data_IF_879799281180
#
_entry.id   IF_879799281180
#
_cell.length_a   1.000
_cell.length_b   1.000
_cell.length_c   1.000
_cell.angle_alpha   90.00
_cell.angle_beta   90.00
_cell.angle_gamma   90.00
#
_symmetry.space_group_name_H-M   'P 1'
#
loop_
_entity.id
_entity.type
_entity.pdbx_description
1 polymer ?
#
# COMPACT_ATOMS: atom_id res chain seq x y z
N UNK A 1 68.20 34.63 41.08
CA UNK A 1 67.49 33.55 40.34
C UNK A 1 66.13 33.50 40.63
N UNK A 2 65.38 33.74 42.19
CA UNK A 2 63.92 33.73 42.22
C UNK A 2 63.29 34.82 41.55
N UNK A 3 63.64 35.86 41.28
CA UNK A 3 62.55 36.78 40.90
C UNK A 3 62.42 36.50 39.62
N UNK A 4 63.67 36.07 38.71
CA UNK A 4 62.56 35.23 36.97
C UNK A 4 62.04 34.30 37.30
N UNK A 5 61.90 32.93 37.93
CA UNK A 5 60.95 31.91 38.32
C UNK A 5 59.46 32.59 38.56
N UNK A 6 59.15 33.50 39.39
CA UNK A 6 58.03 34.16 39.69
C UNK A 6 57.80 34.78 38.62
N UNK A 7 58.04 36.10 38.24
CA UNK A 7 57.52 36.43 36.67
C UNK A 7 57.12 35.48 35.31
N UNK A 8 58.06 34.61 35.36
CA UNK A 8 57.53 33.15 34.67
C UNK A 8 55.93 32.83 34.58
N UNK A 9 56.18 32.17 36.13
CA UNK A 9 54.88 31.59 36.27
C UNK A 9 53.37 32.58 36.34
N UNK A 10 54.12 33.54 36.91
CA UNK A 10 52.84 34.99 36.91
C UNK A 10 52.72 35.23 35.27
N UNK A 11 52.91 35.33 34.25
CA UNK A 11 52.88 35.43 33.14
C UNK A 11 52.74 34.45 31.81
N UNK A 12 52.74 32.96 32.63
CA UNK A 12 51.78 31.90 32.15
C UNK A 12 50.68 31.81 32.89
N UNK A 13 50.71 32.15 33.92
CA UNK A 13 49.38 32.37 34.50
C UNK A 13 48.06 33.64 34.05
N UNK A 14 48.77 34.68 33.92
CA UNK A 14 48.03 35.58 32.93
C UNK A 14 47.61 34.88 31.44
N UNK A 15 48.42 34.56 30.94
CA UNK A 15 48.47 33.92 29.79
C UNK A 15 47.06 32.95 29.76
N UNK A 16 47.19 31.72 30.40
CA UNK A 16 46.25 30.71 30.82
C UNK A 16 44.99 31.43 30.78
N UNK A 17 44.73 32.44 31.87
CA UNK A 17 43.53 32.99 31.83
C UNK A 17 42.58 33.78 30.98
N UNK A 18 43.64 34.37 30.03
CA UNK A 18 43.57 35.14 28.85
C UNK A 18 42.63 33.92 27.72
N UNK A 19 43.77 32.74 27.54
CA UNK A 19 43.25 32.30 26.41
C UNK A 19 41.75 31.60 27.18
N UNK A 20 42.00 31.16 28.66
CA UNK A 20 40.56 30.29 29.18
C UNK A 20 39.40 31.71 28.98
N UNK A 21 39.57 32.59 28.80
CA UNK A 21 38.55 33.64 29.35
C UNK A 21 38.31 34.11 27.53
N UNK A 22 39.11 34.11 26.44
CA UNK A 22 38.59 34.08 25.22
C UNK A 22 38.03 33.18 24.32
N UNK A 23 38.50 31.56 25.28
CA UNK A 23 37.63 30.71 24.94
C UNK A 23 35.94 30.68 25.81
N UNK A 24 35.82 30.83 26.67
CA UNK A 24 34.66 30.99 27.35
C UNK A 24 34.28 31.78 26.45
N UNK A 25 34.52 33.28 26.40
CA UNK A 25 33.88 34.14 25.52
C UNK A 25 33.18 33.80 24.12
N UNK A 26 34.21 33.48 23.18
CA UNK A 26 33.81 32.80 22.27
C UNK A 26 33.12 31.61 21.97
N UNK A 27 32.75 30.66 23.15
CA UNK A 27 32.10 29.59 23.46
C UNK A 27 30.33 30.09 23.75
N UNK A 28 30.47 31.69 25.01
CA UNK A 28 29.15 31.84 25.17
C UNK A 28 28.39 32.62 24.13
N UNK A 29 29.58 33.56 23.23
CA UNK A 29 29.64 34.35 21.96
C UNK A 29 28.44 33.13 20.92
N UNK A 30 29.32 32.19 20.28
CA UNK A 30 28.87 31.25 19.50
C UNK A 30 27.47 30.67 20.09
N UNK A 31 27.22 30.48 21.39
CA UNK A 31 25.92 29.40 21.74
C UNK A 31 24.86 30.95 21.77
N UNK A 32 25.33 31.78 22.26
CA UNK A 32 23.90 32.77 22.80
C UNK A 32 23.88 33.03 21.33
N UNK A 33 24.76 33.12 20.29
CA UNK A 33 24.40 33.61 18.21
C UNK A 33 23.44 32.48 17.86
N UNK A 34 24.28 31.30 18.18
CA UNK A 34 23.30 30.04 17.99
C UNK A 34 21.65 29.99 18.20
N UNK A 35 21.49 30.01 19.66
CA UNK A 35 20.35 30.17 20.07
C UNK A 35 19.53 31.31 19.42
N UNK A 36 20.52 32.48 19.32
CA UNK A 36 19.48 33.43 18.71
C UNK A 36 19.05 32.94 17.40
N UNK A 37 20.05 32.25 17.06
CA UNK A 37 19.54 32.19 15.29
C UNK A 37 18.67 30.93 15.18
N UNK A 38 18.75 30.41 16.01
CA UNK A 38 17.62 29.23 16.21
C UNK A 38 16.54 29.88 16.84
N UNK A 39 16.33 30.83 17.34
CA UNK A 39 14.87 31.36 17.62
C UNK A 39 14.65 32.13 16.41
N UNK A 40 15.99 32.75 15.98
CA UNK A 40 14.88 33.15 14.47
C UNK A 40 14.94 32.25 13.60
N UNK A 41 15.44 31.42 13.23
CA UNK A 41 14.84 30.38 12.46
C UNK A 41 13.75 29.83 12.97
N UNK A 42 12.92 29.78 14.32
CA UNK A 42 12.15 29.40 14.73
C UNK A 42 10.83 30.58 14.49
N UNK A 43 11.04 32.05 14.58
CA UNK A 43 10.83 32.81 14.16
C UNK A 43 10.15 32.62 12.50
N UNK A 44 11.00 32.28 11.76
CA UNK A 44 11.11 32.16 10.50
C UNK A 44 10.81 31.12 9.86
N UNK A 45 10.65 30.22 10.88
CA UNK A 45 9.95 29.09 10.69
C UNK A 45 8.53 28.87 10.64
N UNK A 46 7.56 28.81 9.64
CA UNK A 46 6.34 28.75 9.31
C UNK A 46 5.40 27.78 10.36
N UNK A 47 6.29 26.70 11.02
CA UNK A 47 5.40 26.03 11.72
C UNK A 47 5.87 26.25 12.71
N UNK A 48 6.15 27.31 13.52
CA UNK A 48 5.99 27.77 14.97
C UNK A 48 4.84 28.12 15.04
N UNK A 49 3.74 27.22 15.40
CA UNK A 49 2.60 27.50 15.95
C UNK A 49 2.25 29.29 16.15
N UNK A 50 2.32 29.52 14.91
CA UNK A 50 1.29 30.59 14.44
C UNK A 50 -0.07 30.81 13.37
N UNK A 51 -0.83 29.64 14.47
CA UNK A 51 -2.14 28.70 13.97
C UNK A 51 -2.82 28.95 12.49
N UNK A 52 -1.29 28.87 11.81
CA UNK A 52 -1.46 28.78 10.34
C UNK A 52 -1.82 27.00 10.20
N UNK A 53 -2.98 26.77 9.50
CA UNK A 53 -2.99 25.46 9.39
C UNK A 53 -2.17 25.16 8.59
N UNK A 54 -1.25 24.35 8.84
CA UNK A 54 0.17 23.57 8.05
C UNK A 54 -0.77 22.86 7.06
N UNK A 55 -0.75 22.97 6.04
CA UNK A 55 -1.49 22.16 4.86
C UNK A 55 -0.39 21.17 5.04
N UNK A 56 -1.15 19.59 5.48
CA UNK A 56 -0.49 18.14 4.87
C UNK A 56 -1.34 17.24 4.03
N UNK A 57 -1.08 17.65 3.35
CA UNK A 57 -2.01 17.13 1.79
C UNK A 57 -1.80 15.61 1.90
N UNK A 58 -0.56 15.16 1.93
CA UNK A 58 -0.37 13.37 2.01
C UNK A 58 -1.35 13.08 2.87
N UNK A 59 -1.50 13.00 4.31
CA UNK A 59 -2.40 13.11 5.47
C UNK A 59 -3.74 12.24 4.65
N UNK A 60 -4.04 12.81 3.83
CA UNK A 60 -5.19 12.39 2.97
C UNK A 60 -5.02 10.96 2.53
N UNK A 61 -3.76 10.64 2.33
CA UNK A 61 -3.31 9.37 2.14
C UNK A 61 -2.90 8.22 3.00
N UNK A 62 -3.27 8.33 4.59
CA UNK A 62 -2.94 8.02 5.55
C UNK A 62 -4.03 6.63 5.45
N UNK A 63 -3.94 5.37 6.42
CA UNK A 63 -5.00 4.49 6.28
C UNK A 63 -5.89 5.10 6.70
N UNK A 64 -5.69 5.38 7.88
CA UNK A 64 -7.19 5.83 8.94
C UNK A 64 -7.77 7.05 8.26
N UNK A 65 -7.48 8.05 6.98
CA UNK A 65 -8.23 8.67 6.15
C UNK A 65 -8.81 8.06 5.10
N UNK A 66 -8.35 7.47 4.53
CA UNK A 66 -8.77 6.48 3.53
C UNK A 66 -10.13 5.47 4.07
N UNK A 67 -9.87 4.89 5.20
CA UNK A 67 -10.66 4.34 5.36
C UNK A 67 -12.06 5.27 5.67
N UNK A 68 -11.99 6.39 6.08
CA UNK A 68 -13.24 7.77 5.81
C UNK A 68 -13.57 7.64 4.81
N UNK A 69 -12.83 7.74 3.98
CA UNK A 69 -13.16 8.63 2.00
C UNK A 69 -13.94 7.71 1.64
N UNK A 70 -14.68 9.29 0.90
CA UNK A 70 -15.80 8.59 -0.01
C UNK A 70 -14.79 8.39 -1.57
N UNK A 71 -15.35 7.06 -2.08
CA UNK A 71 -14.92 6.81 -2.90
C UNK A 71 -15.63 6.61 -4.28
N UNK A 72 -15.08 7.37 -5.44
CA UNK A 72 -16.14 7.34 -6.49
C UNK A 72 -16.22 6.09 -7.31
N UNK A 73 -16.97 5.86 -7.88
CA UNK A 73 -17.47 4.69 -8.84
C UNK A 73 -17.98 5.45 -10.28
N UNK A 74 -17.20 4.55 -11.22
CA UNK A 74 -17.50 4.61 -12.69
C UNK A 74 -17.72 3.61 -13.53
N UNK A 75 -18.08 3.49 -14.80
CA UNK A 75 -18.51 2.21 -15.73
C UNK A 75 -17.22 1.68 -15.70
N UNK A 76 -17.20 0.64 -15.91
CA UNK A 76 -16.21 -0.41 -16.62
C UNK A 76 -16.62 -0.09 -18.19
N UNK A 77 -15.53 0.59 -19.19
CA UNK A 77 -15.64 0.17 -20.71
C UNK A 77 -14.50 -0.39 -21.52
N UNK A 78 -14.98 -1.72 -22.38
CA UNK A 78 -13.96 -2.14 -23.24
C UNK A 78 -13.55 -1.44 -24.52
N UNK A 79 -12.38 -1.33 -24.60
CA UNK A 79 -12.08 -0.10 -25.78
C UNK A 79 -11.33 -1.17 -26.79
N UNK A 80 -11.21 -2.30 -26.80
CA UNK A 80 -10.66 -3.12 -27.95
C UNK A 80 -10.13 -4.65 -27.42
N UNK A 81 -10.61 -5.64 -28.86
CA UNK A 81 -9.72 -6.74 -27.95
C UNK A 81 -8.52 -6.55 -28.05
N UNK A 82 -7.16 -6.87 -27.31
CA UNK A 82 -6.21 -7.84 -27.45
C UNK A 82 -5.82 -9.10 -27.75
N UNK A 83 -6.28 -10.40 -27.42
CA UNK A 83 -6.23 -11.41 -28.00
C UNK A 83 -7.44 -11.91 -27.62
N UNK A 84 -7.67 -12.96 -28.86
CA UNK A 84 -8.65 -14.07 -28.94
C UNK A 84 -7.94 -15.61 -28.51
N UNK A 85 -8.04 -16.18 -27.61
CA UNK A 85 -7.44 -17.68 -26.74
C UNK A 85 -8.68 -18.61 -27.15
N UNK A 86 -8.45 -19.46 -27.26
CA UNK A 86 -9.69 -21.46 -27.21
C UNK A 86 -10.41 -20.93 -26.04
N UNK A 87 -10.39 -20.36 -25.14
CA UNK A 87 -11.69 -20.35 -24.13
C UNK A 87 -11.70 -18.94 -23.35
N UNK A 88 -11.32 -17.91 -23.59
CA UNK A 88 -11.83 -16.49 -23.78
C UNK A 88 -10.95 -15.42 -24.50
N UNK A 89 -11.70 -13.78 -24.08
CA UNK A 89 -11.37 -13.20 -24.58
C UNK A 89 -10.49 -12.21 -24.22
N UNK A 90 -9.56 -11.36 -24.36
CA UNK A 90 -8.79 -10.40 -23.37
C UNK A 90 -9.07 -9.19 -24.15
N UNK A 91 -9.23 -7.94 -23.70
CA UNK A 91 -10.02 -6.76 -23.81
C UNK A 91 -8.87 -6.07 -22.71
N UNK A 92 -8.74 -4.83 -23.81
CA UNK A 92 -8.05 -3.60 -23.21
C UNK A 92 -9.26 -2.89 -22.40
N UNK A 93 -9.50 -2.88 -21.37
CA UNK A 93 -10.73 -1.71 -20.77
C UNK A 93 -10.26 -0.58 -20.10
N UNK A 94 -10.75 0.44 -20.06
CA UNK A 94 -10.91 1.37 -18.59
C UNK A 94 -11.97 1.73 -17.77
N UNK A 95 -11.79 2.43 -17.01
CA UNK A 95 -12.36 3.07 -15.70
C UNK A 95 -11.72 4.50 -15.21
N UNK A 96 -12.48 5.20 -14.71
CA UNK A 96 -12.57 6.64 -14.26
C UNK A 96 -11.84 6.24 -12.72
N UNK A 97 -11.02 6.91 -12.21
CA UNK A 97 -10.76 6.84 -11.02
C UNK A 97 -9.69 7.94 -10.51
N UNK A 98 -9.74 8.41 -9.48
CA UNK A 98 -9.55 9.76 -8.87
C UNK A 98 -9.75 11.36 -10.02
N UNK A 99 -10.18 10.61 -10.84
CA UNK A 99 -10.76 11.88 -12.07
C UNK A 99 -9.82 11.39 -13.00
N UNK A 100 -9.62 10.51 -13.22
CA UNK A 100 -8.29 10.64 -14.43
C UNK A 100 -8.79 9.24 -14.75
N UNK A 101 -8.57 8.25 -16.04
CA UNK A 101 -8.69 7.71 -17.04
C UNK A 101 -7.54 6.35 -16.96
N UNK A 102 -7.67 5.30 -16.24
CA UNK A 102 -7.43 4.14 -15.98
C UNK A 102 -7.79 2.74 -16.93
N UNK A 103 -6.56 2.15 -17.38
CA UNK A 103 -6.70 1.16 -18.36
C UNK A 103 -6.15 -0.20 -17.63
N UNK A 104 -6.22 -1.33 -18.31
CA UNK A 104 -6.00 -2.94 -18.13
C UNK A 104 -6.66 -3.54 -18.80
N UNK A 105 -5.83 -4.51 -18.62
CA UNK A 105 -6.40 -6.31 -19.28
C UNK A 105 -7.82 -7.15 -18.79
N UNK A 106 -8.30 -7.12 -19.28
CA UNK A 106 -9.62 -8.16 -18.97
C UNK A 106 -9.59 -8.84 -19.43
N UNK A 107 -9.83 -10.54 -18.89
CA UNK A 107 -10.04 -11.57 -19.65
C UNK A 107 -11.75 -12.07 -19.31
N UNK A 108 -12.20 -12.56 -20.59
CA UNK A 108 -13.88 -12.82 -20.42
C UNK A 108 -14.32 -14.22 -20.55
N UNK A 109 -13.88 -15.43 -19.99
CA UNK A 109 -14.40 -16.74 -20.08
C UNK A 109 -15.46 -16.72 -21.25
N UNK A 110 -15.21 -17.62 -22.33
CA UNK A 110 -16.18 -17.93 -23.47
C UNK A 110 -17.48 -18.50 -22.55
N UNK A 111 -17.81 -19.44 -21.79
CA UNK A 111 -18.41 -19.89 -20.35
C UNK A 111 -19.19 -18.64 -20.23
N UNK A 112 -18.84 -17.83 -19.71
CA UNK A 112 -19.26 -16.28 -19.34
C UNK A 112 -20.63 -16.20 -19.88
N UNK A 113 -19.84 -15.89 -21.32
CA UNK A 113 -20.44 -15.05 -22.42
C UNK A 113 -21.98 -16.18 -22.67
N UNK A 114 -21.90 -17.11 -22.78
CA UNK A 114 -22.68 -18.59 -23.21
C UNK A 114 -23.60 -19.06 -21.60
N UNK A 115 -23.81 -18.18 -20.90
CA UNK A 115 -24.78 -18.74 -19.48
C UNK A 115 -24.72 -17.47 -18.96
N UNK A 116 -25.20 -16.59 -19.27
CA UNK A 116 -25.60 -15.18 -18.60
C UNK A 116 -26.12 -15.41 -16.96
N UNK A 117 -26.77 -16.82 -16.81
CA UNK A 117 -27.60 -16.60 -15.41
C UNK A 117 -27.28 -17.10 -14.65
N UNK A 118 -25.36 -17.60 -14.62
CA UNK A 118 -24.53 -18.25 -13.55
C UNK A 118 -23.67 -17.32 -13.14
N UNK A 119 -23.50 -17.80 -11.59
CA UNK A 119 -22.99 -17.29 -10.68
C UNK A 119 -21.71 -16.87 -11.16
N UNK A 120 -21.21 -15.42 -10.93
CA UNK A 120 -20.49 -14.36 -11.77
C UNK A 120 -19.25 -14.14 -10.82
N UNK A 121 -17.44 -15.03 -10.70
CA UNK A 121 -16.55 -14.44 -10.14
C UNK A 121 -15.63 -13.80 -10.60
N UNK A 122 -15.13 -12.70 -10.23
CA UNK A 122 -13.98 -11.93 -10.81
C UNK A 122 -12.30 -12.09 -9.75
N UNK A 123 -11.71 -11.98 -10.13
CA UNK A 123 -10.53 -12.27 -9.99
C UNK A 123 -9.79 -10.63 -10.07
N UNK A 124 -9.18 -9.54 -9.41
CA UNK A 124 -8.68 -8.58 -9.55
C UNK A 124 -7.15 -8.93 -9.23
N UNK A 125 -6.04 -8.97 -10.62
CA UNK A 125 -4.70 -8.65 -10.49
C UNK A 125 -3.75 -7.86 -9.96
N UNK A 126 -3.25 -7.67 -9.38
CA UNK A 126 -2.14 -6.60 -8.85
C UNK A 126 -0.67 -6.67 -8.95
N UNK A 127 0.11 -6.17 -10.66
CA UNK A 127 1.21 -6.61 -10.68
C UNK A 127 2.14 -5.93 -9.38
N UNK A 128 3.76 -6.98 -9.37
CA UNK A 128 4.76 -5.77 -8.63
C UNK A 128 5.36 -4.54 -9.69
N UNK A 129 6.45 -4.38 -9.56
CA UNK A 129 7.41 -3.32 -10.29
C UNK A 129 7.53 -4.21 -11.84
N UNK A 130 7.32 -3.30 -12.38
CA UNK A 130 7.63 -3.67 -13.71
C UNK A 130 8.14 -1.90 -14.29
N UNK A 131 9.70 -1.96 -14.87
CA UNK A 131 10.34 -0.75 -15.74
C UNK A 131 9.42 -0.60 -17.11
N UNK A 132 8.99 0.96 -17.08
CA UNK A 132 7.91 1.84 -17.62
C UNK A 132 8.52 1.28 -18.93
N UNK A 133 9.38 1.19 -19.24
CA UNK A 133 10.06 1.15 -20.86
C UNK A 133 9.43 -0.28 -21.69
N UNK A 134 9.51 -1.34 -20.56
CA UNK A 134 9.42 -2.40 -20.65
C UNK A 134 7.62 -2.95 -20.79
N UNK A 135 6.87 -1.88 -20.33
CA UNK A 135 5.50 -2.22 -19.79
C UNK A 135 5.21 -2.20 -21.00
N UNK A 136 4.17 -2.96 -21.31
CA UNK A 136 3.05 -3.39 -22.07
C UNK A 136 1.44 -4.00 -21.08
N UNK A 137 0.73 -3.48 -21.49
CA UNK A 137 -1.12 -3.56 -20.87
C UNK A 137 -0.61 -5.13 -20.47
N UNK A 138 -0.97 -5.96 -19.45
CA UNK A 138 -1.00 -6.84 -18.98
C UNK A 138 0.28 -7.50 -17.92
N UNK A 139 1.55 -6.93 -18.48
CA UNK A 139 2.84 -7.30 -17.89
C UNK A 139 2.61 -7.29 -17.11
N UNK A 140 3.34 -8.86 -15.99
CA UNK A 140 3.15 -8.71 -14.48
C UNK A 140 1.77 -9.42 -14.23
N UNK A 141 0.84 -9.57 -14.86
CA UNK A 141 0.09 -10.37 -14.21
C UNK A 141 -0.43 -11.30 -15.59
N UNK A 142 0.33 -11.31 -16.55
CA UNK A 142 -1.05 -11.81 -18.29
C UNK A 142 -0.93 -13.16 -17.74
N UNK A 143 0.30 -14.57 -16.98
CA UNK A 143 -0.04 -15.91 -17.43
C UNK A 143 -0.90 -16.25 -15.86
N UNK A 144 -0.80 -15.45 -15.09
CA UNK A 144 -1.51 -15.69 -13.91
C UNK A 144 -3.02 -15.39 -14.51
N UNK A 145 -3.40 -14.17 -14.83
CA UNK A 145 -4.51 -13.75 -15.84
C UNK A 145 -5.42 -14.48 -16.54
N UNK A 146 -4.57 -15.33 -17.39
CA UNK A 146 -4.80 -16.50 -18.66
C UNK A 146 -4.89 -17.61 -17.69
N UNK A 147 -4.18 -18.11 -16.96
CA UNK A 147 -4.70 -19.20 -16.06
C UNK A 147 -5.67 -19.67 -15.25
N UNK A 148 -6.28 -18.16 -14.71
CA UNK A 148 -7.22 -18.14 -14.06
C UNK A 148 -8.61 -17.85 -15.09
N UNK A 149 -8.35 -17.10 -16.12
CA UNK A 149 -9.85 -17.38 -17.19
C UNK A 149 -9.83 -18.42 -17.47
N UNK A 150 -8.65 -18.93 -17.57
CA UNK A 150 -9.08 -20.87 -18.10
C UNK A 150 -9.37 -21.28 -17.26
N UNK A 151 -10.08 -21.36 -15.76
CA UNK A 151 -10.56 -21.69 -14.74
C UNK A 151 -11.43 -21.60 -14.82
N UNK A 152 -12.00 -20.00 -15.66
CA UNK A 152 -13.55 -20.05 -15.46
C UNK A 152 -13.51 -18.72 -14.48
N UNK A 153 -12.75 -18.00 -14.41
CA UNK A 153 -13.04 -16.52 -13.52
C UNK A 153 -12.88 -15.52 -14.64
N UNK A 154 -13.65 -14.55 -14.23
CA UNK A 154 -13.17 -12.92 -14.93
C UNK A 154 -12.09 -12.62 -14.92
N UNK A 155 -10.83 -12.19 -14.97
CA UNK A 155 -9.54 -11.49 -14.96
C UNK A 155 -9.59 -9.84 -14.98
N UNK A 156 -9.25 -9.13 -14.03
CA UNK A 156 -8.93 -7.74 -14.14
C UNK A 156 -7.58 -7.22 -13.78
N UNK A 157 -6.91 -6.83 -14.28
CA UNK A 157 -5.43 -6.60 -14.37
C UNK A 157 -5.35 -4.94 -14.70
N UNK A 158 -5.34 -3.74 -13.52
CA UNK A 158 -5.13 -2.35 -13.59
C UNK A 158 -3.36 -2.00 -14.10
N UNK A 159 -3.59 -1.27 -15.47
CA UNK A 159 -1.94 -1.20 -15.28
C UNK A 159 -1.62 -0.07 -14.50
N UNK A 160 -2.29 0.86 -13.68
CA UNK A 160 -1.97 1.70 -12.74
C UNK A 160 -1.35 3.17 -14.00
N UNK A 161 -1.26 4.26 -13.12
CA UNK A 161 -1.45 5.51 -13.69
C UNK A 161 0.18 5.42 -14.40
N UNK A 162 0.36 6.19 -15.33
CA UNK A 162 1.78 6.16 -15.90
C UNK A 162 2.42 4.79 -17.11
N UNK A 163 1.22 3.83 -16.85
CA UNK A 163 1.30 2.50 -17.43
C UNK A 163 0.10 2.66 -18.56
N UNK A 164 0.74 1.56 -19.66
CA UNK A 164 -0.11 1.18 -20.64
C UNK A 164 -1.39 2.97 -21.41
N UNK A 165 -2.00 2.68 -21.72
CA UNK A 165 -3.16 3.79 -22.12
C UNK A 165 -4.10 4.65 -20.64
N UNK A 166 -2.91 4.50 -19.29
CA UNK A 166 -3.77 5.26 -18.50
C UNK A 166 -3.02 6.97 -18.26
N UNK A 167 -3.75 7.08 -17.40
CA UNK A 167 -2.98 8.68 -17.59
C UNK A 167 -1.94 8.70 -16.67
N UNK A 168 -1.73 9.78 -16.76
CA UNK A 168 -0.08 10.22 -15.91
C UNK A 168 0.10 9.66 -14.57
N UNK A 169 1.12 9.34 -14.14
CA UNK A 169 1.15 9.25 -12.55
C UNK A 169 1.43 10.81 -11.98
N UNK A 170 0.75 11.64 -10.81
CA UNK A 170 0.66 12.32 -10.24
C UNK A 170 2.43 13.00 -10.09
N UNK A 171 2.69 14.25 -9.82
CA UNK A 171 4.26 14.67 -9.86
C UNK A 171 5.01 14.24 -8.64
N UNK A 172 3.96 14.31 -7.62
CA UNK A 172 4.56 14.12 -5.96
C UNK A 172 4.53 12.44 -5.87
N UNK A 173 5.63 11.88 -6.27
CA UNK A 173 6.16 10.55 -6.25
C UNK A 173 5.29 9.81 -4.50
N UNK A 174 5.32 10.30 -3.63
CA UNK A 174 4.41 9.83 -2.70
C UNK A 174 2.93 9.76 -3.03
N UNK A 175 2.56 10.60 -2.85
CA UNK A 175 0.66 10.09 -3.69
C UNK A 175 0.79 9.35 -5.12
N UNK A 176 1.93 9.23 -5.93
CA UNK A 176 1.88 8.15 -6.92
C UNK A 176 1.60 6.77 -6.24
N UNK A 177 3.00 6.79 -5.31
CA UNK A 177 2.59 5.22 -4.13
C UNK A 177 1.45 5.18 -3.55
N UNK A 178 0.93 6.31 -2.91
CA UNK A 178 -0.27 6.31 -1.87
C UNK A 178 -1.69 6.11 -2.84
N UNK A 179 -1.79 6.20 -3.92
CA UNK A 179 -3.16 6.64 -4.48
C UNK A 179 -3.39 5.21 -5.32
N UNK A 180 -2.09 4.14 -5.23
CA UNK A 180 -2.23 3.21 -5.88
C UNK A 180 -3.50 2.53 -5.08
N UNK A 181 -3.43 1.80 -4.02
CA UNK A 181 -4.83 0.66 -3.09
C UNK A 181 -6.25 1.75 -3.14
N UNK A 182 -5.71 3.31 -3.72
CA UNK A 182 -7.32 3.84 -3.80
C UNK A 182 -7.93 3.29 -5.34
N UNK A 183 -6.80 3.29 -6.24
CA UNK A 183 -7.89 2.72 -7.57
C UNK A 183 -8.06 1.81 -7.61
N UNK A 184 -7.47 1.06 -6.76
CA UNK A 184 -8.34 -0.89 -6.66
C UNK A 184 -9.25 -0.49 -6.30
N UNK A 185 -9.96 0.18 -4.30
CA UNK A 185 -10.62 0.50 -3.93
C UNK A 185 -11.88 0.77 -5.06
N UNK A 186 -11.48 1.57 -5.88
CA UNK A 186 -12.59 2.22 -6.54
C UNK A 186 -13.04 1.34 -8.16
N UNK A 187 -11.75 0.74 -8.02
CA UNK A 187 -12.06 -0.57 -8.90
C UNK A 187 -12.77 -1.31 -8.49
N UNK A 188 -13.23 -2.02 -7.48
CA UNK A 188 -13.77 -3.23 -6.83
C UNK A 188 -15.43 -2.46 -6.44
N UNK A 189 -15.79 -1.06 -6.18
CA UNK A 189 -16.60 -0.74 -5.94
C UNK A 189 -17.20 -0.43 -7.36
N UNK A 190 -16.36 0.18 -8.52
CA UNK A 190 -17.40 0.00 -9.51
C UNK A 190 -17.95 -1.21 -10.38
N UNK A 191 -17.06 -2.06 -9.80
CA UNK A 191 -17.43 -3.43 -10.38
C UNK A 191 -19.15 -3.73 -9.31
N UNK A 192 -18.75 -3.82 -7.91
CA UNK A 192 -20.16 -4.11 -7.33
C UNK A 192 -20.92 -2.93 -7.69
N UNK A 193 -20.86 -1.82 -8.35
CA UNK A 193 -21.74 -1.05 -8.42
C UNK A 193 -22.39 -1.25 -9.80
N UNK A 194 -21.65 -1.10 -10.63
CA UNK A 194 -22.21 -1.19 -12.33
C UNK A 194 -22.12 -2.75 -13.09
N UNK A 195 -21.17 -3.58 -12.82
CA UNK A 195 -20.72 -4.85 -13.01
C UNK A 195 -19.69 -4.82 -14.09
N UNK A 196 -19.29 -5.69 -15.06
CA UNK A 196 -18.67 -6.09 -15.99
C UNK A 196 -19.37 -5.78 -17.54
N UNK A 197 -19.21 -5.19 -18.22
CA UNK A 197 -19.73 -5.63 -19.66
C UNK A 197 -18.76 -6.63 -20.16
N UNK A 198 -19.47 -7.46 -20.80
CA UNK A 198 -19.36 -8.62 -21.30
C UNK A 198 -18.77 -8.57 -22.95
N UNK A 199 -18.97 -8.07 -23.75
CA UNK A 199 -18.80 -7.41 -25.08
C UNK A 199 -18.77 -5.73 -25.43
N UNK A 200 -17.83 -5.42 -27.03
CA UNK A 200 -17.62 -4.05 -27.43
C UNK A 200 -19.12 -3.68 -27.61
N UNK A 201 -20.27 -4.58 -28.02
CA UNK A 201 -21.33 -3.90 -28.60
C UNK A 201 -22.16 -3.10 -27.53
N UNK A 202 -21.97 -3.53 -25.99
CA UNK A 202 -22.94 -3.29 -25.23
C UNK A 202 -22.70 -1.81 -24.79
N UNK A 203 -21.67 -0.52 -25.52
CA UNK A 203 -21.94 0.67 -25.03
C UNK A 203 -22.44 1.77 -26.30
N UNK A 204 -22.41 0.81 -27.66
CA UNK A 204 -23.33 1.51 -29.05
C UNK A 204 -25.15 1.21 -29.10
N UNK A 205 -25.67 1.13 -28.19
CA UNK A 205 -27.05 0.70 -28.05
C UNK A 205 -27.41 1.29 -26.88
N UNK A 206 -27.76 2.37 -27.29
CA UNK A 206 -28.49 3.37 -26.53
C UNK A 206 -30.07 2.91 -25.57
N UNK A 207 -30.27 1.68 -25.39
CA UNK A 207 -31.03 1.03 -25.30
C UNK A 207 -31.16 0.91 -23.85
N UNK A 208 -32.29 0.66 -23.22
CA UNK A 208 -32.31 0.93 -21.77
C UNK A 208 -32.30 -0.38 -21.43
N UNK A 209 -32.10 -1.30 -21.82
CA UNK A 209 -31.92 -2.67 -21.01
C UNK A 209 -30.71 -3.49 -21.13
N UNK A 210 -29.83 -2.90 -20.75
CA UNK A 210 -28.69 -3.14 -19.93
C UNK A 210 -28.35 -5.06 -19.77
N UNK A 211 -28.72 -5.62 -20.83
CA UNK A 211 -28.83 -7.00 -21.03
C UNK A 211 -27.33 -7.56 -21.12
N UNK A 212 -26.14 -6.79 -21.25
CA UNK A 212 -24.74 -7.08 -21.81
C UNK A 212 -23.78 -6.64 -20.51
N UNK A 213 -24.68 -6.21 -19.47
CA UNK A 213 -23.45 -5.87 -18.21
C UNK A 213 -23.88 -7.17 -16.89
N UNK A 214 -22.73 -7.90 -17.15
CA UNK A 214 -23.07 -8.98 -15.57
C UNK A 214 -22.65 -8.62 -14.78
N UNK A 215 -23.40 -8.86 -13.29
CA UNK A 215 -23.05 -8.87 -11.40
C UNK A 215 -21.99 -9.61 -11.09
N UNK A 216 -21.37 -9.36 -10.71
CA UNK A 216 -20.13 -9.79 -9.85
C UNK A 216 -21.03 -10.29 -8.62
N UNK A 217 -20.55 -11.82 -8.29
CA UNK A 217 -21.44 -11.79 -6.81
C UNK A 217 -20.49 -12.36 -6.32
N UNK A 218 -19.17 -12.53 -6.40
CA UNK A 218 -17.65 -12.46 -5.54
C UNK A 218 -16.67 -11.76 -6.19
N UNK A 219 -16.13 -11.45 -5.69
CA UNK A 219 -14.15 -10.21 -5.92
C UNK A 219 -13.70 -11.27 -5.26
N UNK A 220 -12.24 -11.57 -5.90
CA UNK A 220 -11.08 -12.21 -5.39
C UNK A 220 -10.21 -11.37 -5.70
N UNK A 221 -8.66 -11.07 -4.67
CA UNK A 221 -7.43 -10.37 -5.63
C UNK A 221 -6.95 -11.51 -5.45
N UNK A 222 -5.70 -11.35 -6.83
CA UNK A 222 -4.37 -12.22 -6.91
C UNK A 222 -3.31 -11.03 -6.93
N UNK A 223 -1.97 -11.01 -6.23
CA UNK A 223 -1.06 -10.21 -5.93
C UNK A 223 0.03 -10.73 -5.94
N UNK A 224 1.21 -9.74 -6.41
CA UNK A 224 2.35 -10.19 -6.39
C UNK A 224 3.14 -9.01 -6.02
N UNK A 225 4.70 -9.46 -5.24
CA UNK A 225 5.73 -8.85 -5.12
C UNK A 225 4.87 -7.48 -4.54
N UNK A 226 6.00 -5.77 -4.81
CA UNK A 226 4.54 -5.04 -4.36
C UNK A 226 2.77 -4.73 -4.73
N UNK A 227 2.48 -5.44 -5.46
CA UNK A 227 1.33 -5.57 -5.63
C UNK A 227 0.41 -6.40 -4.30
N UNK A 228 1.34 -6.95 -3.31
CA UNK A 228 0.86 -7.64 -2.80
C UNK A 228 0.56 -6.91 -1.28
N UNK A 229 1.11 -5.57 -1.61
CA UNK A 229 1.38 -4.48 -0.39
C UNK A 229 -0.17 -3.46 -0.53
N UNK A 230 -0.27 -3.99 -2.12
CA UNK A 230 -1.34 -2.68 -2.76
C UNK A 230 -2.74 -2.96 -2.33
N UNK A 231 -2.57 -4.81 -2.08
CA UNK A 231 -3.87 -5.71 -2.08
C UNK A 231 -4.09 -5.18 -0.18
N UNK A 232 -3.23 -5.69 0.40
CA UNK A 232 -2.97 -5.77 1.80
C UNK A 232 -3.81 -4.23 2.44
N UNK A 233 -3.14 -3.12 1.88
CA UNK A 233 -3.67 -1.56 2.49
C UNK A 233 -4.99 -1.59 1.35
N UNK A 234 -5.45 -2.30 0.07
CA UNK A 234 -6.83 -2.19 0.03
C UNK A 234 -7.66 -3.11 0.80
N UNK A 235 -7.26 -3.80 1.13
CA UNK A 235 -8.02 -4.96 2.63
C UNK A 235 -8.16 -3.94 3.75
N UNK A 236 -7.14 -3.25 4.47
CA UNK A 236 -6.91 -2.30 5.52
C UNK A 236 -8.52 -1.13 5.32
N UNK A 237 -8.02 -0.84 4.34
CA UNK A 237 -9.32 0.66 3.53
C UNK A 237 -10.67 -0.10 3.94
N UNK A 238 -10.66 -1.18 2.92
CA UNK A 238 -12.23 -1.49 2.78
C UNK A 238 -12.87 -2.49 4.39
N UNK A 239 -12.24 -2.90 4.76
CA UNK A 239 -12.18 -3.63 5.90
C UNK A 239 -13.68 -4.94 5.98
N UNK A 240 -13.59 -5.66 4.39
CA UNK A 240 -14.21 -6.24 3.65
C UNK A 240 -13.62 -7.80 3.33
N UNK A 241 -14.07 -8.88 3.92
CA UNK A 241 -13.91 -10.00 3.83
C UNK A 241 -13.29 -10.55 2.26
N UNK A 242 -12.50 -10.34 1.46
CA UNK A 242 -12.28 -10.63 0.26
C UNK A 242 -10.93 -11.77 -0.02
N UNK A 243 -11.26 -12.82 -0.20
CA UNK A 243 -10.85 -14.00 -0.76
C UNK A 243 -9.15 -13.53 -1.29
N UNK A 244 -8.09 -13.59 -0.83
CA UNK A 244 -6.97 -12.72 -1.65
C UNK A 244 -5.49 -13.71 -1.36
N UNK A 245 -5.03 -14.15 -2.94
CA UNK A 245 -3.81 -15.43 -2.43
C UNK A 245 -2.55 -14.11 -2.84
N UNK A 246 -1.35 -13.87 -2.51
CA UNK A 246 -0.66 -13.17 -2.33
C UNK A 246 0.77 -13.81 -3.17
N UNK A 247 1.86 -13.45 -3.96
CA UNK A 247 2.62 -14.23 -4.36
C UNK A 247 4.09 -13.05 -4.02
N UNK A 248 5.12 -14.12 -2.92
CA UNK A 248 6.13 -13.43 -3.16
C UNK A 248 5.88 -11.68 -2.83
N UNK A 249 5.14 -11.57 -1.64
CA UNK A 249 4.51 -10.23 -1.48
C UNK A 249 5.80 -9.13 -0.33
N UNK A 250 5.40 -7.78 -0.85
CA UNK A 250 6.35 -7.06 0.06
C UNK A 250 5.29 -6.94 1.21
N UNK A 251 5.67 -7.61 2.07
CA UNK A 251 5.33 -6.89 3.79
C UNK A 251 5.63 -6.55 4.39
N UNK A 252 7.09 -5.88 4.08
CA UNK A 252 7.93 -5.20 5.09
C UNK A 252 6.97 -3.72 5.08
N UNK A 253 7.26 -3.46 6.25
CA UNK A 253 6.41 -1.91 6.75
C UNK A 253 6.91 -0.75 6.27
N UNK A 254 6.06 0.21 5.71
CA UNK A 254 6.28 1.53 5.33
C UNK A 254 7.22 2.30 6.39
N UNK A 255 8.37 3.06 6.02
CA UNK A 255 9.27 3.20 5.20
C UNK A 255 10.10 2.10 4.59
N UNK A 256 10.66 0.97 5.77
CA UNK A 256 11.10 -0.05 5.25
C UNK A 256 11.14 -0.57 4.13
N UNK A 257 10.40 -1.02 3.57
CA UNK A 257 9.98 -1.59 2.05
C UNK A 257 10.49 -1.12 0.94
N UNK A 258 10.77 0.82 1.48
CA UNK A 258 11.18 1.41 0.29
C UNK A 258 12.67 1.41 0.05
N UNK A 259 13.20 1.64 1.80
CA UNK A 259 14.81 1.89 1.97
C UNK A 259 15.44 0.34 1.46
N UNK A 260 14.75 -0.82 1.07
CA UNK A 260 15.42 -2.40 0.96
C UNK A 260 15.70 -1.82 -0.37
N UNK A 261 15.12 -1.83 -0.83
CA UNK A 261 15.36 -1.33 -2.61
C UNK A 261 15.74 -0.02 -3.12
N UNK A 262 16.64 0.46 -2.14
CA UNK A 262 17.11 2.15 -2.73
C UNK A 262 18.98 2.07 -2.73
N UNK A 263 19.18 0.78 -2.56
CA UNK A 263 20.82 0.23 -2.41
C UNK A 263 20.92 0.09 -3.56
N UNK A 264 19.73 -0.29 -4.61
CA UNK A 264 20.05 -0.61 -6.55
C UNK A 264 20.11 0.48 -6.91
N UNK A 265 19.63 2.19 -6.50
CA UNK A 265 19.73 2.95 -7.12
C UNK A 265 21.14 3.25 -7.39
N UNK A 266 21.44 4.17 -8.28
CA UNK A 266 22.52 5.05 -9.01
C UNK A 266 23.28 5.78 -7.51
N UNK A 267 22.72 6.27 -7.03
CA UNK A 267 23.12 7.25 -6.38
C UNK A 267 22.87 6.57 -4.52
N UNK A 268 22.76 5.37 -4.93
CA UNK A 268 22.91 5.00 -3.49
C UNK A 268 21.92 4.65 -2.34
N UNK A 269 20.76 5.45 -3.13
CA UNK A 269 19.58 5.27 -2.42
C UNK A 269 19.23 6.66 -1.54
N UNK A 270 20.77 7.23 -1.80
CA UNK A 270 20.77 9.31 -1.04
C UNK A 270 19.59 9.70 -1.26
N UNK A 271 18.98 10.12 -2.36
CA UNK A 271 17.94 11.04 -2.48
C UNK A 271 16.79 10.35 -1.87
N UNK A 272 16.50 8.85 -1.89
CA UNK A 272 15.60 8.03 -1.36
C UNK A 272 15.43 8.44 0.20
N UNK A 273 16.86 8.51 0.97
CA UNK A 273 16.68 7.89 2.21
C UNK A 273 16.50 9.91 2.42
N UNK A 274 16.98 10.86 2.02
CA UNK A 274 16.66 12.54 2.27
C UNK A 274 14.84 12.84 1.69
N UNK A 275 14.01 12.20 1.00
CA UNK A 275 12.38 11.88 0.96
C UNK A 275 11.83 11.01 1.69
N UNK A 276 12.85 10.59 2.51
CA UNK A 276 12.07 9.84 3.99
C UNK A 276 12.19 10.88 4.57
N UNK A 277 13.30 11.18 5.33
CA UNK A 277 13.80 12.16 5.82
C UNK A 277 12.66 13.13 6.22
N UNK A 278 12.33 13.87 5.03
CA UNK A 278 11.81 15.26 4.76
C UNK A 278 10.30 14.62 5.01
N UNK A 279 10.07 13.43 4.70
CA UNK A 279 8.59 12.65 4.88
C UNK A 279 8.33 12.60 6.37
N UNK A 280 9.28 12.08 6.89
CA UNK A 280 9.11 12.39 8.50
C UNK A 280 9.03 13.42 9.72
N UNK A 281 9.47 14.40 9.20
CA UNK A 281 9.58 15.75 9.82
C UNK A 281 7.72 16.21 9.63
N UNK A 282 6.86 15.67 8.41
CA UNK A 282 5.65 16.18 8.45
C UNK A 282 4.97 15.29 8.49
N UNK A 283 4.99 13.95 8.85
CA UNK A 283 3.73 12.97 8.78
C UNK A 283 4.45 11.59 9.77
N UNK A 284 3.65 11.21 10.53
CA UNK A 284 3.58 9.66 11.43
C UNK A 284 3.71 8.36 10.10
N UNK A 285 5.10 7.57 9.62
CA UNK A 285 4.94 7.13 8.71
C UNK A 285 4.43 5.81 9.33
N UNK A 286 3.83 5.60 10.39
CA UNK A 286 2.94 4.36 11.18
C UNK A 286 1.57 4.89 10.47
N UNK A 287 1.06 5.36 10.01
CA UNK A 287 -0.50 5.77 9.70
C UNK A 287 -0.07 5.92 7.98
N UNK A 288 0.86 5.27 7.66
CA UNK A 288 0.83 4.81 6.33
C UNK A 288 1.31 3.23 6.04
N UNK A 289 1.61 2.81 6.87
CA UNK A 289 2.39 1.14 7.04
C UNK A 289 1.65 0.18 7.20
N UNK A 290 1.18 -0.67 6.62
CA UNK A 290 0.01 -1.48 6.56
C UNK A 290 0.45 -2.66 7.99
N UNK A 291 1.74 -2.51 8.22
CA UNK A 291 1.63 -3.52 9.49
C UNK A 291 1.51 -2.82 10.79
N UNK A 292 0.95 -1.43 10.85
CA UNK A 292 0.09 -0.67 12.19
C UNK A 292 -1.35 -0.85 11.77
N UNK A 293 -1.78 -1.29 11.13
CA UNK A 293 -3.56 -1.14 10.68
C UNK A 293 -3.97 -2.63 10.45
N UNK A 294 -3.31 -4.01 11.20
CA UNK A 294 -3.38 -5.19 10.80
C UNK A 294 -5.09 -5.19 11.46
N UNK A 295 -5.63 -4.34 12.70
CA UNK A 295 -6.57 -4.14 13.58
C UNK A 295 -7.74 -3.66 12.25
N UNK A 296 -7.46 -3.26 11.36
CA UNK A 296 -8.43 -3.04 10.00
C UNK A 296 -8.40 -4.09 9.24
N UNK A 297 -7.54 -4.78 8.82
CA UNK A 297 -7.02 -6.03 7.87
C UNK A 297 -8.30 -7.64 7.81
N UNK A 298 -8.70 -7.83 7.31
CA UNK A 298 -9.77 -8.96 6.84
C UNK A 298 -9.03 -10.11 5.79
N UNK A 299 -9.74 -11.40 5.91
CA UNK A 299 -9.11 -12.53 5.01
C UNK A 299 -10.47 -13.11 4.45
N UNK A 300 -10.33 -14.33 3.91
CA UNK A 300 -9.48 -15.16 3.87
C UNK A 300 -7.86 -14.57 2.78
N UNK A 301 -7.00 -15.27 3.85
CA UNK A 301 -5.72 -14.38 2.65
C UNK A 301 -4.18 -15.78 2.72
N UNK A 302 -4.09 -16.26 1.46
CA UNK A 302 -2.95 -17.55 1.58
C UNK A 302 -1.81 -16.50 0.70
N UNK A 303 0.00 -16.81 1.25
CA UNK A 303 0.24 -16.30 0.79
C UNK A 303 1.28 -17.39 0.06
N UNK A 304 2.01 -17.12 -1.27
CA UNK A 304 2.94 -18.61 -1.45
C UNK A 304 4.26 -17.46 -1.61
N UNK A 305 5.35 -18.18 -1.51
CA UNK A 305 6.61 -17.37 -0.92
C UNK A 305 7.88 -18.76 -1.41
N UNK A 306 8.48 -18.26 -2.09
CA UNK A 306 9.79 -18.97 -2.71
C UNK A 306 10.91 -18.65 -1.57
N UNK A 307 11.60 -19.94 -1.03
CA UNK A 307 12.55 -19.83 -0.52
C UNK A 307 14.17 -19.44 -0.61
N UNK A 308 13.50 -19.06 -2.42
CA UNK A 308 15.20 -19.00 -3.00
C UNK A 308 14.71 -17.49 -3.45
N UNK A 309 14.18 -16.74 -2.85
CA UNK A 309 13.36 -14.75 -3.43
C UNK A 309 14.53 -14.62 -3.20
N UNK A 310 15.45 -13.46 -3.50
CA UNK A 310 15.89 -12.61 -3.20
C UNK A 310 15.98 -11.34 -3.37
N UNK A 311 14.47 -10.99 -3.81
CA UNK A 311 13.99 -9.23 -4.56
C UNK A 311 12.61 -9.42 -2.96
N UNK A 312 12.07 -10.31 -2.83
CA UNK A 312 11.52 -10.13 -1.35
C UNK A 312 11.30 -10.94 -0.95
N UNK A 313 11.93 -10.96 0.39
CA UNK A 313 12.83 -11.91 1.55
C UNK A 313 11.41 -12.48 2.28
N UNK A 314 11.40 -13.96 2.29
CA UNK A 314 10.40 -15.00 2.38
C UNK A 314 10.38 -14.62 4.17
N UNK A 315 11.26 -14.00 5.09
CA UNK A 315 11.49 -13.41 6.14
C UNK A 315 10.20 -12.63 6.50
N UNK A 316 10.33 -11.50 5.51
CA UNK A 316 8.54 -10.44 5.85
C UNK A 316 7.37 -11.47 5.56
N UNK A 317 7.37 -12.41 5.19
CA UNK A 317 6.19 -12.82 4.58
C UNK A 317 5.83 -13.73 6.18
N UNK A 318 7.08 -14.18 6.68
CA UNK A 318 6.60 -15.18 8.34
C UNK A 318 6.77 -13.92 9.04
N UNK A 319 7.42 -13.07 9.30
CA UNK A 319 7.12 -12.00 10.14
C UNK A 319 5.51 -11.95 10.09
N UNK A 320 5.10 -11.38 9.20
CA UNK A 320 3.92 -10.46 8.60
C UNK A 320 2.93 -11.44 9.33
N UNK A 321 2.98 -12.77 8.78
CA UNK A 321 2.06 -13.92 9.56
C UNK A 321 2.24 -13.66 11.34
N UNK A 322 3.53 -13.90 11.71
CA UNK A 322 3.71 -13.75 13.42
C UNK A 322 2.80 -12.13 14.07
N UNK A 323 2.65 -11.55 13.22
CA UNK A 323 2.08 -9.67 13.26
C UNK A 323 0.58 -10.56 13.31
N UNK A 324 0.29 -10.78 12.64
CA UNK A 324 -1.35 -11.02 11.83
C UNK A 324 -1.53 -12.24 13.02
N UNK A 325 -0.92 -13.10 13.59
CA UNK A 325 -1.02 -14.27 14.46
C UNK A 325 -1.48 -13.24 15.90
N UNK A 326 -0.51 -12.40 16.35
CA UNK A 326 -0.93 -11.88 17.64
C UNK A 326 -2.04 -10.53 17.51
N UNK A 327 -2.08 -10.25 16.61
CA UNK A 327 -3.30 -9.63 16.15
C UNK A 327 -4.61 -10.18 16.04
N UNK A 328 -4.77 -11.74 15.78
CA UNK A 328 -6.09 -12.50 16.35
C UNK A 328 -6.06 -12.79 17.41
N UNK A 329 -5.18 -13.04 18.40
CA UNK A 329 -4.93 -12.97 20.20
C UNK A 329 -5.73 -11.59 20.46
N UNK A 330 -5.32 -10.65 20.20
CA UNK A 330 -5.89 -9.31 20.78
C UNK A 330 -7.27 -9.52 20.41
N UNK A 331 -7.86 -9.97 19.13
CA UNK A 331 -9.30 -9.57 18.94
C UNK A 331 -10.20 -10.82 19.62
N UNK A 332 -9.13 -12.08 19.78
CA UNK A 332 -10.18 -12.94 20.46
C UNK A 332 -9.97 -12.58 21.96
N UNK A 333 -9.09 -11.68 22.26
CA UNK A 333 -9.03 -10.97 23.54
C UNK A 333 -10.08 -9.81 24.23
N UNK A 334 -10.40 -9.04 23.04
CA UNK A 334 -11.37 -8.05 22.98
C UNK A 334 -12.60 -8.84 22.91
N UNK A 335 -12.73 -9.64 22.00
CA UNK A 335 -14.53 -10.23 21.84
C UNK A 335 -14.69 -11.06 23.55
N UNK A 336 -13.81 -11.81 23.94
CA UNK A 336 -13.93 -12.06 25.57
C UNK A 336 -14.46 -11.00 26.59
N UNK A 337 -13.67 -9.97 26.69
CA UNK A 337 -13.88 -8.97 27.11
C UNK A 337 -15.22 -8.03 26.78
N UNK A 338 -15.63 -7.78 25.70
CA UNK A 338 -17.06 -7.47 25.58
C UNK A 338 -18.14 -8.18 25.76
N UNK A 339 -18.23 -9.74 25.38
CA UNK A 339 -18.82 -10.49 25.95
C UNK A 339 -18.93 -10.84 27.15
N UNK A 340 -18.39 -10.64 28.59
CA UNK A 340 -18.48 -10.84 29.77
C UNK A 340 -18.58 -9.44 30.48
N UNK A 341 -18.61 -7.94 29.52
CA UNK A 341 -19.10 -7.07 29.78
C UNK A 341 -20.81 -6.54 29.55
N UNK A 342 -21.03 -7.31 28.46
CA UNK A 342 -22.67 -7.17 28.05
C UNK A 342 -23.08 -8.65 29.30
N UNK A 343 -22.36 -9.80 30.12
CA UNK A 343 -23.37 -10.47 30.48
C UNK A 343 -23.48 -9.69 32.27
N UNK A 344 -22.64 -8.14 32.64
CA UNK A 344 -22.65 -7.96 33.63
C UNK A 344 -23.70 -6.41 33.66
N UNK A 345 -23.44 -5.71 32.81
CA UNK A 345 -24.38 -4.65 32.61
C UNK A 345 -25.69 -4.64 31.66
N UNK A 346 -26.49 -3.93 32.77
CA UNK A 346 -27.93 -3.57 31.71
C UNK A 346 -28.19 -3.21 30.48
N UNK A 347 -29.03 -3.54 29.78
CA UNK A 347 -29.25 -2.93 28.65
C UNK A 347 -29.24 -1.52 28.06
N UNK A 348 -29.46 -0.57 29.16
CA UNK A 348 -29.04 0.97 28.99
C UNK A 348 -27.55 1.21 29.11
N UNK A 349 -26.77 0.75 30.46
CA UNK A 349 -25.85 1.29 30.47
C UNK A 349 -24.73 0.44 28.94
N UNK A 350 -25.17 -0.57 28.50
CA UNK A 350 -24.20 -1.07 27.00
C UNK A 350 -24.34 -0.19 26.39
N UNK A 351 -25.76 0.68 25.68
CA UNK A 351 -25.69 1.71 24.22
C UNK A 351 -24.92 2.81 24.84
N UNK A 352 -24.69 3.44 26.05
CA UNK A 352 -23.89 4.22 25.98
C UNK A 352 -22.61 4.03 25.83
N UNK A 353 -22.08 2.40 26.21
CA UNK A 353 -20.43 2.62 26.01
C UNK A 353 -20.40 1.94 24.83
N UNK A 354 -20.88 1.12 24.07
CA UNK A 354 -20.79 0.59 23.30
C UNK A 354 -19.36 0.41 22.45
N UNK A 355 -18.03 -0.14 22.60
CA UNK A 355 -17.18 -0.33 21.99
C UNK A 355 -17.30 -1.12 20.79
N UNK A 356 -16.37 -0.01 19.48
CA UNK A 356 -16.71 -1.15 18.05
C UNK A 356 -16.69 -2.67 18.22
N UNK A 357 -17.56 -3.33 18.11
CA UNK A 357 -17.01 -5.28 18.22
C UNK A 357 -15.73 -5.00 17.19
N UNK A 358 -15.03 -5.47 17.70
CA UNK A 358 -13.53 -6.53 17.36
C UNK A 358 -14.06 -6.67 15.87
N UNK A 359 -13.45 -6.80 14.60
CA UNK A 359 -13.27 -7.62 13.20
C UNK A 359 -12.70 -9.29 13.75
N UNK A 360 -13.82 -10.38 13.27
CA UNK A 360 -13.16 -11.21 13.12
C UNK A 360 -12.07 -11.77 12.76
N UNK A 361 -11.40 -12.81 13.24
CA UNK A 361 -9.98 -13.48 13.22
C UNK A 361 -9.35 -13.85 11.79
N UNK A 362 -8.69 -13.18 11.32
CA UNK A 362 -8.00 -13.19 9.80
C UNK A 362 -7.73 -14.64 9.79
N UNK A 363 -8.20 -15.22 8.85
CA UNK A 363 -7.77 -16.35 8.52
C UNK A 363 -6.64 -15.96 6.95
N UNK A 364 -5.37 -16.41 7.66
CA UNK A 364 -4.28 -16.77 6.79
C UNK A 364 -3.65 -17.81 6.73
N UNK A 365 -2.82 -18.40 6.08
CA UNK A 365 -1.55 -19.16 5.77
C UNK A 365 -0.49 -19.07 4.85
N UNK A 366 0.54 -19.42 5.11
CA UNK A 366 1.50 -19.37 4.33
C UNK A 366 2.04 -20.66 3.64
N UNK A 367 2.16 -20.81 2.36
CA UNK A 367 2.99 -22.05 1.85
C UNK A 367 4.13 -21.82 1.16
N UNK A 368 5.03 -22.26 1.38
CA UNK A 368 6.58 -22.29 0.91
C UNK A 368 7.11 -22.98 -0.26
N UNK A 369 7.67 -22.82 -1.00
CA UNK A 369 8.36 -23.51 -2.39
C UNK A 369 9.75 -23.48 -2.06
N UNK A 370 10.53 -25.01 -2.13
CA UNK A 370 11.78 -25.14 -1.62
C UNK A 370 12.38 -25.27 -2.85
N UNK A 371 13.32 -23.87 -2.94
CA UNK A 371 14.31 -23.36 -4.29
C UNK A 371 13.99 -22.52 -5.03
N UNK A 372 12.63 -21.96 -4.77
CA UNK A 372 12.36 -21.22 -5.51
C UNK A 372 12.30 -19.93 -5.62
N UNK A 373 12.00 -19.21 -6.86
CA UNK A 373 12.32 -18.07 -6.81
C UNK A 373 11.82 -16.44 -6.60
N UNK A 374 11.43 -14.90 -7.05
CA UNK A 374 10.29 -14.40 -6.97
C UNK A 374 9.97 -14.35 -7.72
N UNK A 375 9.37 -15.16 -9.01
CA UNK A 375 8.92 -15.08 -10.14
C UNK A 375 7.75 -16.67 -9.86
N UNK A 376 8.09 -17.24 -8.71
CA UNK A 376 7.60 -18.60 -8.68
C UNK A 376 8.23 -20.00 -9.74
N UNK A 377 9.49 -19.50 -10.15
CA UNK A 377 10.00 -20.33 -10.65
C UNK A 377 11.06 -21.52 -10.17
N UNK A 378 11.08 -22.73 -10.21
CA UNK A 378 10.19 -23.55 -10.75
C UNK A 378 8.80 -24.73 -10.79
N UNK A 379 8.11 -23.48 -9.48
CA UNK A 379 7.37 -24.53 -8.99
C UNK A 379 5.69 -23.53 -9.52
N UNK A 380 5.85 -22.69 -10.58
CA UNK A 380 4.95 -21.60 -10.82
C UNK A 380 3.81 -22.54 -11.18
N UNK A 381 3.52 -23.55 -11.54
CA UNK A 381 1.95 -24.39 -12.16
C UNK A 381 2.07 -25.08 -10.59
N UNK A 382 2.69 -25.37 -9.76
CA UNK A 382 1.88 -25.88 -8.43
C UNK A 382 1.62 -24.27 -7.30
N UNK A 383 2.11 -23.24 -7.82
CA UNK A 383 1.64 -22.54 -7.07
C UNK A 383 0.24 -21.76 -7.45
N UNK A 384 0.24 -21.87 -9.10
CA UNK A 384 -1.12 -21.24 -9.73
C UNK A 384 -2.41 -22.43 -9.13
N UNK A 385 -2.29 -23.90 -8.93
CA UNK A 385 -2.77 -25.35 -8.60
C UNK A 385 -3.93 -25.00 -7.54
N UNK A 386 -3.14 -23.74 -6.27
CA UNK A 386 -3.44 -23.74 -4.99
C UNK A 386 -4.40 -21.76 -5.23
N UNK A 387 -4.22 -21.31 -6.13
CA UNK A 387 -5.23 -19.92 -6.53
C UNK A 387 -6.57 -20.53 -6.51
#
# INVERSE_FOLDING_TARGET
>A
MQIKIVKKTFLNLLFFLLVSGTAFGLGFFTNNYYTKLYDSLELLNPFVDSGVLISKPLLAYSIPSLQKREYQTSKIALEKILTEEESYTSFLFSYTTLGRKMTGQLNIPDAITANPDQDKKAIILLRGYVPAEIYTTGVGTKNAAAALAQAGYITIAPDFFGFGDSDPEPENTWAARFEKPITVVELIKSIETNGIPLNLESERTNNTLDLDVTRISNIGLWAHSNGGQIALTTLEILRKPIPTTLWAPVTAPFPYSVLYFSDELEDEGKEQRKWISLFEEDYDVFEFSLTKHLDSLTGPIQIQHGTADDAALIFWSQEFITKVTTENKQRLADTKELEALAATTSAREASAAAKPQPLPAIEINLLTYQNTNHNMVPNWDKAIQQD
#
